data_IF_357685980495
#
_entry.id   IF_357685980495
#
_cell.length_a   1.000
_cell.length_b   1.000
_cell.length_c   1.000
_cell.angle_alpha   90.00
_cell.angle_beta   90.00
_cell.angle_gamma   90.00
#
_symmetry.space_group_name_H-M   'P 1'
#
loop_
_entity.id
_entity.type
_entity.pdbx_description
1 polymer ?
#
# COMPACT_ATOMS: atom_id res chain seq x y z
N UNK A 1 -2.03 -40.96 -28.55
CA UNK A 1 -1.56 -40.39 -29.80
C UNK A 1 -2.38 -39.02 -29.76
N UNK A 2 -1.67 -37.96 -29.06
CA UNK A 2 -3.04 -36.57 -29.60
C UNK A 2 -1.96 -35.17 -28.78
N UNK A 3 -1.34 -35.38 -29.50
CA UNK A 3 -0.02 -34.36 -29.84
C UNK A 3 0.24 -33.51 -30.87
N UNK A 4 -0.64 -33.57 -32.03
CA UNK A 4 -0.02 -32.93 -33.06
C UNK A 4 -1.83 -31.70 -33.61
N UNK A 5 -2.73 -31.76 -32.67
CA UNK A 5 -3.69 -31.28 -33.93
C UNK A 5 -3.93 -29.46 -32.95
N UNK A 6 -2.86 -28.93 -32.15
CA UNK A 6 -3.10 -27.44 -32.01
C UNK A 6 -2.46 -26.50 -32.19
N UNK A 7 -1.36 -26.73 -32.62
CA UNK A 7 0.11 -25.84 -33.79
C UNK A 7 -0.66 -25.11 -34.54
N UNK A 8 -1.83 -25.07 -35.25
CA UNK A 8 -2.11 -24.70 -36.57
C UNK A 8 -3.09 -23.54 -36.35
N UNK A 9 -3.43 -22.60 -35.11
CA UNK A 9 -4.28 -21.25 -34.91
C UNK A 9 -3.64 -20.29 -34.43
N UNK A 10 -2.46 -20.14 -34.38
CA UNK A 10 -1.29 -19.37 -34.22
C UNK A 10 -1.04 -17.89 -35.75
N UNK A 11 -1.68 -18.03 -36.30
CA UNK A 11 -1.20 -17.21 -37.65
C UNK A 11 -2.58 -17.00 -38.17
N UNK A 12 -3.21 -16.15 -37.92
CA UNK A 12 -4.20 -15.11 -38.22
C UNK A 12 -4.47 -14.07 -37.44
N UNK A 13 -4.18 -12.42 -37.95
CA UNK A 13 -4.26 -11.15 -37.53
C UNK A 13 -5.18 -10.87 -36.55
N UNK A 14 -4.66 -9.59 -35.86
CA UNK A 14 -5.09 -9.19 -34.83
C UNK A 14 -6.34 -9.50 -33.64
N UNK A 15 -7.25 -10.20 -34.41
CA UNK A 15 -8.48 -10.73 -33.57
C UNK A 15 -8.09 -12.17 -32.74
N UNK A 16 -6.83 -12.68 -33.31
CA UNK A 16 -6.81 -14.37 -32.96
C UNK A 16 -6.23 -14.18 -31.51
N UNK A 17 -5.45 -12.99 -31.26
CA UNK A 17 -4.90 -12.77 -29.67
C UNK A 17 -5.72 -12.49 -28.53
N UNK A 18 -6.77 -12.29 -28.96
CA UNK A 18 -7.86 -11.78 -28.16
C UNK A 18 -8.92 -12.67 -27.79
N UNK A 19 -8.89 -13.74 -28.98
CA UNK A 19 -9.83 -14.47 -28.78
C UNK A 19 -9.28 -16.13 -28.23
N UNK A 20 -7.67 -16.14 -27.96
CA UNK A 20 -6.73 -17.16 -27.08
C UNK A 20 -6.47 -16.73 -26.28
N UNK A 21 -6.57 -15.06 -25.62
CA UNK A 21 -6.40 -15.42 -24.04
C UNK A 21 -7.83 -15.13 -23.32
N UNK A 22 -9.11 -14.84 -24.43
CA UNK A 22 -10.31 -15.07 -23.37
C UNK A 22 -10.71 -16.57 -23.16
N UNK A 23 -10.14 -17.15 -24.23
CA UNK A 23 -10.16 -18.83 -24.28
C UNK A 23 -8.97 -19.49 -22.97
N UNK A 24 -7.95 -18.91 -22.79
CA UNK A 24 -7.32 -19.31 -21.66
C UNK A 24 -7.42 -18.58 -20.75
N UNK A 25 -8.39 -17.33 -20.41
CA UNK A 25 -8.99 -17.05 -19.19
C UNK A 25 -9.50 -18.03 -18.81
N UNK A 26 -10.96 -18.22 -19.61
CA UNK A 26 -12.00 -19.03 -19.40
C UNK A 26 -11.69 -20.63 -19.06
N UNK A 27 -10.37 -21.44 -19.52
CA UNK A 27 -10.04 -22.38 -19.23
C UNK A 27 -9.36 -22.31 -18.18
N UNK A 28 -8.57 -21.18 -17.32
CA UNK A 28 -7.90 -21.37 -16.45
C UNK A 28 -8.58 -20.78 -14.90
N UNK A 29 -10.46 -20.31 -15.65
CA UNK A 29 -11.61 -20.13 -14.56
C UNK A 29 -12.40 -21.34 -14.46
N UNK A 30 -12.17 -22.40 -15.52
CA UNK A 30 -13.05 -23.43 -15.90
C UNK A 30 -12.43 -24.37 -14.78
N UNK A 31 -10.70 -24.76 -14.94
CA UNK A 31 -10.13 -25.55 -14.35
C UNK A 31 -9.74 -25.06 -12.99
N UNK A 32 -9.88 -23.74 -12.38
CA UNK A 32 -10.21 -23.10 -10.96
C UNK A 32 -11.34 -23.25 -10.13
N UNK A 33 -12.03 -23.27 -10.95
CA UNK A 33 -13.66 -23.51 -10.60
C UNK A 33 -14.19 -25.06 -10.23
N UNK A 34 -13.16 -25.79 -11.26
CA UNK A 34 -13.73 -27.29 -10.95
C UNK A 34 -12.64 -27.97 -10.21
N UNK A 35 -11.72 -27.43 -9.12
CA UNK A 35 -11.56 -27.59 -8.05
C UNK A 35 -12.70 -27.49 -6.67
N UNK A 36 -13.76 -27.21 -6.96
CA UNK A 36 -14.30 -26.64 -6.08
C UNK A 36 -15.65 -27.24 -6.18
N UNK A 37 -15.60 -28.45 -6.63
CA UNK A 37 -16.76 -29.81 -6.72
C UNK A 37 -16.26 -31.09 -6.13
N UNK A 38 -16.62 -31.66 -5.10
CA UNK A 38 -16.42 -32.57 -4.66
C UNK A 38 -15.25 -32.59 -3.27
N UNK A 39 -14.63 -31.88 -2.68
CA UNK A 39 -14.54 -32.04 -0.77
C UNK A 39 -14.89 -30.97 -0.10
N UNK A 40 -16.04 -31.62 1.40
CA UNK A 40 -16.02 -30.52 2.47
C UNK A 40 -14.61 -29.88 2.64
N UNK A 41 -14.68 -28.79 1.92
CA UNK A 41 -13.14 -27.95 1.59
C UNK A 41 -13.32 -26.82 2.71
N UNK A 42 -11.99 -27.36 3.65
CA UNK A 42 -11.35 -26.53 4.77
C UNK A 42 -11.86 -25.00 4.27
N UNK A 43 -12.77 -24.05 5.14
CA UNK A 43 -12.66 -22.68 5.22
C UNK A 43 -11.53 -21.91 5.14
N UNK A 44 -11.38 -20.89 4.51
CA UNK A 44 -10.33 -19.84 4.20
C UNK A 44 -9.97 -19.54 5.86
N UNK A 45 -10.64 -19.17 6.71
CA UNK A 45 -10.20 -18.85 7.82
C UNK A 45 -9.36 -20.09 8.63
N UNK A 46 -9.91 -21.44 8.49
CA UNK A 46 -9.00 -22.35 9.09
C UNK A 46 -8.38 -22.53 8.14
N UNK A 47 -7.84 -22.85 7.21
CA UNK A 47 -6.61 -22.92 6.49
C UNK A 47 -5.65 -21.43 6.82
N UNK A 48 -6.21 -20.11 7.19
CA UNK A 48 -5.24 -19.02 7.65
C UNK A 48 -4.99 -19.38 9.17
N UNK A 49 -5.90 -19.92 9.90
CA UNK A 49 -5.25 -20.58 11.08
C UNK A 49 -3.98 -21.72 11.62
N UNK A 50 -4.20 -22.16 9.82
CA UNK A 50 -3.27 -23.47 9.95
C UNK A 50 -1.78 -22.93 9.61
N UNK A 51 -1.49 -21.44 8.51
CA UNK A 51 -0.70 -21.11 8.79
C UNK A 51 -0.22 -20.26 9.43
N UNK A 52 -1.19 -19.64 10.54
CA UNK A 52 -0.44 -18.96 11.83
C UNK A 52 0.43 -19.72 12.55
N UNK A 53 -0.22 -21.05 12.79
CA UNK A 53 0.60 -22.27 13.40
C UNK A 53 1.58 -23.12 13.17
N UNK A 54 1.64 -23.03 11.87
CA UNK A 54 2.41 -23.57 10.56
C UNK A 54 3.83 -22.32 10.72
N UNK A 55 3.61 -21.62 10.70
CA UNK A 55 4.74 -20.21 10.83
C UNK A 55 5.33 -20.12 12.37
N UNK A 56 4.88 -20.23 13.40
CA UNK A 56 4.91 -20.73 14.86
C UNK A 56 5.93 -22.00 14.99
N UNK A 57 5.78 -22.48 14.44
CA UNK A 57 6.48 -24.19 14.85
C UNK A 57 7.53 -24.30 13.52
N UNK A 58 8.08 -23.32 12.49
CA UNK A 58 8.98 -23.38 11.70
C UNK A 58 10.12 -22.77 12.26
N UNK A 59 11.02 -23.42 12.46
CA UNK A 59 12.31 -23.06 13.09
C UNK A 59 13.52 -22.89 12.03
N UNK A 60 13.02 -23.31 11.37
CA UNK A 60 14.31 -23.32 9.86
C UNK A 60 14.05 -22.75 8.38
N UNK A 61 14.27 -21.42 8.03
CA UNK A 61 13.39 -20.95 7.44
C UNK A 61 14.08 -21.01 5.75
N UNK A 62 15.12 -22.02 6.10
CA UNK A 62 15.30 -22.63 4.55
C UNK A 62 15.16 -23.90 4.09
N UNK A 63 14.46 -24.95 4.93
CA UNK A 63 14.16 -26.21 5.14
C UNK A 63 13.14 -26.50 6.01
N UNK A 64 12.29 -26.81 5.83
CA UNK A 64 11.31 -26.90 6.52
C UNK A 64 10.69 -28.45 5.97
N UNK A 65 9.57 -29.16 6.67
CA UNK A 65 8.25 -29.74 6.28
C UNK A 65 7.10 -29.62 6.61
N UNK A 66 6.32 -29.43 6.12
CA UNK A 66 4.80 -28.89 6.34
C UNK A 66 4.31 -29.80 6.64
N UNK A 67 4.36 -31.73 6.96
CA UNK A 67 3.87 -32.66 6.74
C UNK A 67 4.53 -33.21 8.10
N UNK A 68 5.74 -32.72 8.29
CA UNK A 68 6.11 -33.57 9.74
C UNK A 68 5.58 -32.06 10.64
N UNK A 69 5.41 -31.46 10.51
CA UNK A 69 4.78 -30.04 11.75
C UNK A 69 3.69 -30.37 11.73
N UNK A 70 2.45 -30.53 10.78
CA UNK A 70 1.01 -31.07 11.50
C UNK A 70 1.03 -32.24 11.91
N UNK A 71 1.83 -33.11 11.42
CA UNK A 71 2.05 -34.39 11.53
C UNK A 71 1.89 -34.47 13.36
N UNK A 72 3.09 -33.46 13.75
CA UNK A 72 3.20 -33.61 15.38
C UNK A 72 2.28 -33.10 16.05
N UNK A 73 1.49 -32.24 15.33
CA UNK A 73 0.00 -31.69 15.94
C UNK A 73 -1.60 -31.77 16.20
N UNK A 74 -1.26 -32.56 15.23
CA UNK A 74 -2.92 -33.16 15.00
C UNK A 74 -2.29 -34.66 14.79
N UNK A 75 -1.43 -35.10 14.71
CA UNK A 75 -1.43 -36.43 15.16
C UNK A 75 -2.33 -37.78 14.87
N UNK A 76 -2.85 -37.63 13.35
CA UNK A 76 -4.46 -38.24 13.02
C UNK A 76 -4.36 -39.74 13.05
N UNK A 77 -5.22 -40.70 13.98
CA UNK A 77 -5.72 -42.06 13.81
C UNK A 77 -5.46 -42.94 13.19
N UNK A 78 -4.05 -43.61 12.48
CA UNK A 78 -3.77 -44.14 11.65
C UNK A 78 -4.83 -45.66 11.34
N UNK A 79 -5.42 -45.50 12.33
CA UNK A 79 -7.07 -47.05 11.96
C UNK A 79 -8.38 -46.04 11.40
N UNK A 80 -8.16 -45.03 11.99
CA UNK A 80 -9.33 -44.22 11.11
C UNK A 80 -9.12 -44.06 9.69
N UNK A 81 -9.91 -44.29 8.39
CA UNK A 81 -9.05 -43.71 6.95
C UNK A 81 -9.50 -42.48 6.70
N UNK A 82 -10.67 -42.06 7.35
CA UNK A 82 -11.73 -40.35 7.32
C UNK A 82 -10.78 -39.41 7.98
N UNK A 83 -9.84 -39.79 8.85
CA UNK A 83 -8.71 -38.73 9.70
C UNK A 83 -7.64 -38.25 8.84
N UNK A 84 -7.46 -40.04 8.27
CA UNK A 84 -5.88 -39.31 7.91
C UNK A 84 -6.45 -38.77 6.63
N UNK A 85 -7.47 -38.94 6.08
CA UNK A 85 -7.77 -38.66 4.75
C UNK A 85 -8.16 -36.92 4.98
N UNK A 86 -8.81 -36.38 5.26
CA UNK A 86 -8.38 -35.00 6.70
C UNK A 86 -7.70 -34.66 6.41
N UNK A 87 -6.65 -35.40 7.58
CA UNK A 87 -4.90 -34.78 7.70
C UNK A 87 -4.29 -34.67 6.25
N UNK A 88 -4.62 -35.54 5.70
CA UNK A 88 -3.82 -35.02 3.79
C UNK A 88 -4.27 -33.60 3.71
N UNK A 89 -5.81 -33.98 3.67
CA UNK A 89 -6.34 -32.61 3.36
C UNK A 89 -5.66 -31.04 3.60
N UNK A 90 -6.01 -31.49 5.13
CA UNK A 90 -5.50 -30.18 5.57
C UNK A 90 -3.98 -29.51 5.28
N UNK A 91 -3.19 -30.69 4.70
CA UNK A 91 -1.70 -30.62 4.42
C UNK A 91 -1.45 -29.79 3.07
N UNK A 92 -2.61 -30.17 2.52
CA UNK A 92 -2.66 -29.90 0.87
C UNK A 92 -2.92 -28.69 0.79
N UNK A 93 -4.16 -28.07 1.44
CA UNK A 93 -4.90 -27.15 1.31
C UNK A 93 -3.61 -25.84 1.54
N UNK A 94 -3.34 -26.38 2.91
CA UNK A 94 -2.64 -25.44 3.51
C UNK A 94 -1.45 -25.06 2.09
N UNK A 95 -0.30 -25.97 2.25
CA UNK A 95 0.75 -25.95 0.87
C UNK A 95 0.29 -25.60 -0.32
N UNK A 96 -0.98 -25.18 -0.82
CA UNK A 96 -1.66 -24.46 -2.08
C UNK A 96 -2.17 -23.21 -1.50
N UNK A 97 -2.23 -22.76 -0.50
CA UNK A 97 -2.73 -21.73 -0.04
C UNK A 97 -1.25 -20.85 0.32
N UNK A 98 -0.23 -21.25 0.97
CA UNK A 98 1.01 -20.57 1.17
C UNK A 98 1.50 -20.26 0.05
N UNK A 99 1.78 -21.82 -0.91
CA UNK A 99 2.74 -21.14 -2.26
C UNK A 99 1.76 -20.26 -3.15
N UNK A 100 0.38 -19.84 -3.01
CA UNK A 100 0.05 -18.81 -4.13
C UNK A 100 -0.32 -17.71 -3.13
N UNK A 101 -0.42 -17.60 -2.01
CA UNK A 101 0.13 -16.14 -1.60
C UNK A 101 1.59 -15.77 -1.36
N UNK A 102 2.74 -16.86 -1.68
CA UNK A 102 3.94 -15.95 -2.24
C UNK A 102 4.91 -16.43 -0.58
N UNK A 103 4.20 -17.07 0.09
CA UNK A 103 5.04 -17.22 2.05
C UNK A 103 5.92 -18.55 2.07
N UNK A 104 5.60 -19.62 1.09
CA UNK A 104 6.96 -20.52 0.88
C UNK A 104 7.01 -20.94 -0.47
N UNK A 105 8.33 -21.61 -0.56
CA UNK A 105 8.25 -22.33 -2.04
C UNK A 105 8.72 -23.76 -1.89
N UNK A 106 8.72 -24.25 -3.19
CA UNK A 106 9.35 -25.82 -3.13
C UNK A 106 11.01 -25.82 -2.83
N UNK A 107 11.59 -26.14 -1.96
CA UNK A 107 12.79 -26.33 -1.87
C UNK A 107 13.35 -27.83 -2.87
N UNK A 108 12.38 -28.90 -2.71
CA UNK A 108 12.78 -29.85 -3.61
C UNK A 108 11.52 -30.54 -3.87
N UNK A 109 11.97 -31.78 -4.76
CA UNK A 109 10.91 -32.54 -5.43
C UNK A 109 10.55 -33.64 -4.23
N UNK A 110 11.28 -33.30 -2.99
CA UNK A 110 10.96 -34.29 -1.81
C UNK A 110 10.09 -33.91 -0.48
N UNK A 111 8.86 -32.86 -1.20
CA UNK A 111 8.19 -32.14 -0.13
C UNK A 111 8.65 -31.54 1.03
N UNK A 112 10.29 -30.74 0.58
CA UNK A 112 10.89 -29.55 1.60
C UNK A 112 10.47 -28.33 0.95
N UNK A 113 10.07 -27.67 2.23
CA UNK A 113 9.45 -25.91 1.51
C UNK A 113 10.52 -25.26 2.08
N UNK A 114 11.43 -24.11 1.72
CA UNK A 114 11.83 -22.67 2.01
C UNK A 114 10.93 -21.53 2.37
N UNK A 115 11.22 -20.73 2.84
CA UNK A 115 10.34 -19.48 3.01
C UNK A 115 11.08 -18.48 2.11
N UNK A 116 9.86 -17.91 1.78
CA UNK A 116 10.17 -16.75 0.55
C UNK A 116 10.71 -15.54 1.24
N UNK A 117 11.04 -14.38 1.26
CA UNK A 117 11.02 -13.08 1.29
C UNK A 117 10.14 -12.41 2.06
N UNK A 118 9.30 -12.84 1.36
CA UNK A 118 7.84 -12.41 2.37
C UNK A 118 7.35 -13.33 3.34
N UNK A 119 7.68 -14.70 3.22
CA UNK A 119 7.24 -15.76 4.49
C UNK A 119 8.47 -15.52 5.59
N UNK A 120 9.53 -15.04 5.29
CA UNK A 120 10.22 -14.44 6.73
C UNK A 120 10.26 -13.39 7.09
N UNK A 121 9.38 -12.46 6.06
CA UNK A 121 9.18 -11.00 6.68
C UNK A 121 7.97 -11.49 7.84
N UNK A 122 7.03 -12.45 7.43
CA UNK A 122 5.79 -12.21 8.48
C UNK A 122 6.69 -13.13 9.57
N UNK A 123 7.61 -14.32 9.39
CA UNK A 123 8.00 -15.28 10.82
C UNK A 123 8.67 -13.98 11.33
N UNK A 124 9.52 -13.28 11.05
CA UNK A 124 10.22 -12.07 11.82
C UNK A 124 9.13 -10.85 12.45
N UNK A 125 8.27 -10.62 11.89
CA UNK A 125 7.09 -9.69 12.42
C UNK A 125 6.62 -10.32 13.37
N UNK A 126 6.23 -11.46 13.80
CA UNK A 126 5.71 -12.33 14.55
C UNK A 126 4.03 -11.73 14.56
N UNK A 127 3.78 -11.25 13.93
CA UNK A 127 2.28 -11.63 13.20
C UNK A 127 1.60 -11.97 12.52
N UNK A 128 0.17 -12.67 13.48
CA UNK A 128 -0.36 -13.40 12.40
C UNK A 128 -1.25 -12.86 11.13
N UNK A 129 -1.30 -13.84 10.00
CA UNK A 129 -0.93 -13.66 8.80
C UNK A 129 -2.20 -12.36 8.23
N UNK A 130 -2.99 -12.23 8.83
CA UNK A 130 -4.51 -11.56 8.37
C UNK A 130 -3.49 -10.14 8.96
N UNK A 131 -2.93 -9.86 10.02
CA UNK A 131 -2.30 -8.44 10.36
C UNK A 131 -1.41 -8.10 9.79
N UNK A 132 -0.55 -8.91 9.18
CA UNK A 132 0.81 -8.93 8.05
C UNK A 132 0.01 -8.62 6.57
N UNK A 133 -0.68 -8.83 6.05
CA UNK A 133 -1.65 -8.60 5.09
C UNK A 133 -2.42 -7.27 5.23
N UNK A 134 -2.87 -6.44 6.06
CA UNK A 134 -3.11 -5.67 6.13
C UNK A 134 -2.32 -4.33 6.50
N UNK A 135 -0.99 -4.68 7.09
CA UNK A 135 0.23 -3.67 7.26
C UNK A 135 1.15 -3.51 6.13
N UNK A 136 0.80 -4.64 5.02
CA UNK A 136 1.73 -4.82 3.97
C UNK A 136 0.79 -4.06 2.89
N UNK A 137 -0.51 -3.53 3.10
CA UNK A 137 -1.30 -3.28 2.46
C UNK A 137 -0.72 -1.73 2.52
N UNK A 138 -0.26 -1.04 1.07
CA UNK A 138 -0.01 0.36 1.22
C UNK A 138 -1.61 1.42 1.11
N UNK A 139 -1.28 1.76 3.07
CA UNK A 139 -2.37 2.81 3.78
C UNK A 139 -2.74 3.60 2.22
N UNK A 140 -4.24 3.38 1.26
CA UNK A 140 -4.96 4.24 0.90
C UNK A 140 -4.68 5.50 1.40
N UNK A 141 -3.86 6.23 0.99
CA UNK A 141 -3.86 7.27 1.30
C UNK A 141 -5.16 8.24 0.45
N UNK A 142 -5.74 9.02 0.88
CA UNK A 142 -7.08 9.27 0.73
C UNK A 142 -6.99 11.20 0.36
N UNK A 143 -5.92 10.86 -0.60
CA UNK A 143 -5.58 12.79 -1.08
C UNK A 143 -6.28 13.62 -0.95
N UNK A 144 -7.67 13.31 -1.44
CA UNK A 144 -8.90 14.24 -1.34
C UNK A 144 -9.56 14.61 0.33
N UNK A 145 -8.79 13.75 0.97
CA UNK A 145 -8.96 14.19 2.86
C UNK A 145 -7.57 15.18 3.00
N UNK A 146 -6.46 15.10 2.04
CA UNK A 146 -5.24 16.04 2.48
C UNK A 146 -5.16 17.47 1.27
N UNK A 147 -5.43 17.18 0.39
CA UNK A 147 -5.57 18.22 -0.59
C UNK A 147 -5.88 19.35 0.23
N UNK A 148 -6.94 19.97 0.79
CA UNK A 148 -7.94 20.77 1.24
C UNK A 148 -6.56 21.12 2.63
N UNK A 149 -6.70 20.77 3.30
CA UNK A 149 -4.90 20.44 4.34
C UNK A 149 -4.01 21.41 3.91
N UNK A 150 -3.64 21.02 2.75
CA UNK A 150 -2.54 21.52 2.14
C UNK A 150 -2.95 23.18 1.25
N UNK A 151 -4.04 23.07 0.89
CA UNK A 151 -4.30 24.31 0.77
C UNK A 151 -4.87 25.26 1.60
N UNK A 152 -5.16 24.89 2.59
CA UNK A 152 -5.85 25.73 3.91
C UNK A 152 -3.95 26.47 4.53
N UNK A 153 -2.87 25.39 4.52
CA UNK A 153 -1.76 26.01 4.71
C UNK A 153 -1.32 26.85 3.85
N UNK A 154 -1.41 26.47 3.04
CA UNK A 154 -0.45 27.80 1.40
C UNK A 154 -1.85 28.90 1.69
N UNK A 155 -2.67 29.24 1.14
CA UNK A 155 -3.49 29.87 1.28
C UNK A 155 -3.70 30.89 2.52
N UNK A 156 -3.42 30.13 3.64
CA UNK A 156 -3.65 30.80 4.84
C UNK A 156 -2.06 31.94 5.50
N UNK A 157 -0.99 30.94 4.76
CA UNK A 157 0.06 31.60 5.18
C UNK A 157 0.32 32.98 4.09
N UNK A 158 -0.28 32.82 2.61
CA UNK A 158 -0.21 33.90 2.13
C UNK A 158 -0.78 34.93 2.21
N UNK A 159 -1.75 34.77 2.89
CA UNK A 159 -3.00 35.81 3.22
C UNK A 159 -2.27 36.43 4.38
N UNK A 160 -1.99 35.83 5.31
CA UNK A 160 -0.50 36.11 6.77
C UNK A 160 0.51 37.10 5.89
N UNK A 161 1.14 36.74 5.12
CA UNK A 161 2.59 37.32 4.72
C UNK A 161 1.71 38.72 3.89
N UNK A 162 0.89 38.68 3.31
CA UNK A 162 0.44 40.09 2.33
C UNK A 162 -0.10 41.01 3.53
N UNK A 163 -0.74 40.24 4.79
CA UNK A 163 -1.45 41.55 5.50
C UNK A 163 -0.14 42.02 5.93
N UNK A 164 1.23 41.27 6.63
CA UNK A 164 2.41 42.00 7.51
C UNK A 164 3.01 42.72 6.24
N UNK A 165 3.07 42.46 5.07
CA UNK A 165 4.08 43.21 3.84
C UNK A 165 2.70 44.52 3.82
N UNK A 166 1.56 44.68 3.64
CA UNK A 166 0.59 45.79 3.75
C UNK A 166 0.93 46.75 4.57
N UNK A 167 1.24 46.15 5.85
CA UNK A 167 0.62 47.28 6.98
C UNK A 167 2.11 47.65 7.50
N UNK A 168 3.43 47.27 6.82
CA UNK A 168 4.76 47.77 7.36
C UNK A 168 5.03 48.78 6.24
N UNK A 169 4.42 48.72 4.32
CA UNK A 169 4.23 49.92 3.68
C UNK A 169 3.05 50.90 3.81
N UNK A 170 2.31 50.59 4.67
CA UNK A 170 1.51 51.84 4.91
C UNK A 170 2.15 52.41 5.95
N UNK A 171 2.64 51.78 7.28
CA UNK A 171 3.37 52.25 8.23
C UNK A 171 4.44 53.37 7.91
N UNK A 172 5.47 53.10 6.85
CA UNK A 172 6.50 53.65 5.88
C UNK A 172 5.05 54.91 5.17
N UNK A 173 4.73 54.36 4.61
CA UNK A 173 4.19 55.98 4.14
C UNK A 173 3.09 57.36 4.66
N UNK A 174 2.86 56.58 5.59
CA UNK A 174 2.26 57.48 7.00
C UNK A 174 3.30 58.07 7.40
N UNK A 175 4.81 57.91 7.85
CA UNK A 175 5.80 58.35 8.22
C UNK A 175 6.79 59.57 7.42
N UNK A 176 6.39 59.36 6.31
CA UNK A 176 6.63 59.74 5.18
C UNK A 176 6.21 60.64 4.55
N UNK A 177 4.91 60.96 5.14
CA UNK A 177 3.70 61.63 4.72
C UNK A 177 3.82 63.06 6.13
N UNK A 178 4.00 62.05 7.14
CA UNK A 178 4.17 63.60 8.53
C UNK A 178 5.33 63.90 8.15
N UNK A 179 6.38 63.38 7.89
CA UNK A 179 7.57 64.32 7.48
C UNK A 179 7.80 65.38 6.24
N UNK A 180 7.30 64.90 5.39
CA UNK A 180 7.05 65.94 4.20
C UNK A 180 6.08 67.33 4.76
N UNK A 181 5.05 66.73 5.67
CA UNK A 181 3.70 67.98 6.02
C UNK A 181 4.89 68.81 6.77
N UNK A 182 5.94 68.19 7.78
CA UNK A 182 6.58 69.08 9.01
C UNK A 182 7.46 70.22 8.12
N UNK A 183 8.17 69.60 7.18
CA UNK A 183 8.82 70.09 6.38
C UNK A 183 8.17 71.18 5.61
N UNK A 184 6.76 70.97 4.86
CA UNK A 184 6.05 71.76 4.45
C UNK A 184 5.63 73.11 5.99
N UNK A 185 5.25 72.61 6.42
CA UNK A 185 5.13 73.60 7.61
C UNK A 185 6.03 74.71 8.25
N UNK A 186 7.63 74.07 8.37
CA UNK A 186 8.99 74.47 8.64
C UNK A 186 9.06 75.73 7.68
N UNK A 187 8.51 75.21 6.52
CA UNK A 187 8.97 76.11 4.76
C UNK A 187 7.87 77.11 5.24
N UNK A 188 6.79 77.39 4.99
CA UNK A 188 5.64 77.92 5.65
C UNK A 188 6.16 79.25 6.36
N UNK A 189 6.90 78.85 7.64
CA UNK A 189 7.01 79.65 8.76
C UNK A 189 7.99 80.65 8.56
N UNK A 190 9.56 79.94 7.99
CA UNK A 190 10.60 80.16 7.84
C UNK A 190 10.42 81.65 6.42
N UNK A 191 9.70 81.43 5.28
CA UNK A 191 9.00 82.43 4.63
C UNK A 191 8.49 83.29 4.57
N UNK A 192 7.15 83.13 5.87
CA UNK A 192 6.62 84.49 6.81
C UNK A 192 7.52 85.21 6.93
N UNK A 193 8.15 84.65 8.15
CA UNK A 193 9.61 85.67 8.46
C UNK A 193 10.09 86.15 7.39
N UNK A 194 10.92 85.75 6.66
CA UNK A 194 11.35 86.25 5.79
C UNK A 194 10.81 87.44 5.18
N UNK A 195 9.41 87.45 4.71
CA UNK A 195 8.27 88.61 4.23
C UNK A 195 8.32 89.63 4.87
N UNK A 196 8.14 88.95 6.30
CA UNK A 196 8.30 90.01 7.67
C UNK A 196 9.85 90.74 7.74
N UNK A 197 10.98 90.34 7.47
CA UNK A 197 11.69 91.05 7.84
C UNK A 197 12.28 91.79 6.38
N UNK A 198 11.79 91.36 5.54
CA UNK A 198 11.32 92.47 4.10
C UNK A 198 10.48 93.79 3.86
N UNK A 199 9.89 93.40 4.63
CA UNK A 199 8.69 94.98 5.27
C UNK A 199 9.34 95.96 5.74
N UNK A 200 10.13 95.75 6.72
CA UNK A 200 10.87 96.65 7.72
C UNK A 200 11.91 96.90 7.48
N UNK A 201 12.26 96.82 6.78
CA UNK A 201 13.79 97.50 6.26
C UNK A 201 13.72 97.57 4.85
#
# INVERSE_FOLDING_TARGET
>A
MLNQRFVHLANFGFGGQLIASKALRFLAETVGNNYQSHSKGMTEKEIIEKIDLLFEKITDFNMFSINNIFFKEIIPNEKNKDEVENFHNIVSETKLFGMNKDLFEKYNNNGWFSLTEKGKELKISNFELIKFTKKSKPKKIHLYKIIPIILTVLFGSLNIYQKYDYRELKNDFDSVKIERDSVKQKLIYLNNRTVEYKENT
#
